data_IF_341026580157
#
_entry.id   IF_341026580157
#
_cell.length_a   1.000
_cell.length_b   1.000
_cell.length_c   1.000
_cell.angle_alpha   90.00
_cell.angle_beta   90.00
_cell.angle_gamma   90.00
#
_symmetry.space_group_name_H-M   'P 1'
#
loop_
_entity.id
_entity.type
_entity.pdbx_description
1 polymer ?
#
# COMPACT_ATOMS: atom_id res chain seq x y z
N UNK A 1 26.22 8.83 31.67
CA UNK A 1 26.95 10.19 30.74
C UNK A 1 28.17 10.06 30.47
N UNK A 2 29.27 9.72 31.06
CA UNK A 2 30.37 9.45 30.58
C UNK A 2 31.01 8.65 29.89
N UNK A 3 30.46 6.91 29.53
CA UNK A 3 30.95 6.31 28.69
C UNK A 3 30.28 6.48 27.14
N UNK A 4 29.35 7.61 27.14
CA UNK A 4 28.93 8.23 25.51
C UNK A 4 29.72 9.16 25.12
N UNK A 5 30.69 9.74 25.86
CA UNK A 5 31.63 10.92 25.47
C UNK A 5 33.15 10.14 24.79
N UNK A 6 33.23 9.01 24.96
CA UNK A 6 34.37 8.73 24.08
C UNK A 6 34.07 8.17 22.93
N UNK A 7 32.97 8.13 22.63
CA UNK A 7 32.47 8.02 21.18
C UNK A 7 31.33 8.93 20.38
N UNK A 8 32.25 10.07 20.14
CA UNK A 8 31.16 11.13 19.38
C UNK A 8 30.72 10.67 18.27
N UNK A 9 31.01 9.31 17.43
CA UNK A 9 29.80 9.34 16.19
C UNK A 9 28.53 8.68 16.91
N UNK A 10 28.71 8.31 18.01
CA UNK A 10 27.74 7.53 18.70
C UNK A 10 26.60 8.68 19.40
N UNK A 11 27.23 9.56 19.98
CA UNK A 11 26.40 10.63 20.73
C UNK A 11 26.08 11.57 19.68
N UNK A 12 26.62 11.24 18.44
CA UNK A 12 25.82 12.40 17.77
C UNK A 12 24.52 11.61 16.81
N UNK A 13 24.82 10.16 16.37
CA UNK A 13 23.79 9.57 16.27
C UNK A 13 22.89 9.03 17.18
N UNK A 14 23.32 9.63 18.28
CA UNK A 14 21.81 9.33 19.60
C UNK A 14 21.14 10.58 19.41
N UNK A 15 21.95 11.92 19.22
CA UNK A 15 20.85 13.45 19.36
C UNK A 15 20.30 13.51 18.24
N UNK A 16 20.98 13.16 17.16
CA UNK A 16 19.75 13.06 15.47
C UNK A 16 19.03 12.37 15.36
N UNK A 17 18.81 11.16 16.54
CA UNK A 17 17.89 10.07 16.41
C UNK A 17 16.74 10.79 17.50
N UNK A 18 17.10 11.26 18.67
CA UNK A 18 16.36 11.91 19.45
C UNK A 18 15.65 13.27 18.64
N UNK A 19 16.18 13.98 18.15
CA UNK A 19 16.04 15.18 17.77
C UNK A 19 15.16 14.95 16.45
N UNK A 20 15.97 14.18 15.40
CA UNK A 20 15.10 13.86 14.17
C UNK A 20 14.16 13.08 14.29
N UNK A 21 13.97 12.58 15.00
CA UNK A 21 13.57 10.95 14.86
C UNK A 21 14.11 10.14 14.31
N UNK A 22 15.44 10.21 13.55
CA UNK A 22 16.09 9.48 12.72
C UNK A 22 16.68 8.24 13.12
N UNK A 23 15.81 7.29 13.16
CA UNK A 23 16.73 5.73 13.73
C UNK A 23 17.66 5.51 12.83
N UNK A 24 18.85 5.16 12.47
CA UNK A 24 19.76 4.49 11.66
C UNK A 24 19.75 3.18 11.07
N UNK A 25 18.09 3.02 11.74
CA UNK A 25 17.79 1.54 11.36
C UNK A 25 17.84 1.15 9.65
N UNK A 26 18.76 1.32 9.10
CA UNK A 26 19.17 0.89 7.74
C UNK A 26 18.31 1.92 6.90
N UNK A 27 18.30 3.25 6.09
CA UNK A 27 17.55 3.34 5.01
C UNK A 27 18.08 2.34 3.81
N UNK A 28 16.94 1.75 3.87
CA UNK A 28 17.08 0.91 2.61
C UNK A 28 17.35 1.41 1.19
N UNK A 29 18.65 0.71 0.77
CA UNK A 29 18.95 0.95 -0.83
C UNK A 29 17.85 1.75 -1.29
N UNK A 30 17.62 2.80 -2.09
CA UNK A 30 16.21 3.68 -2.09
C UNK A 30 16.16 3.24 -3.76
N UNK A 31 16.92 2.11 -4.10
CA UNK A 31 16.42 1.86 -5.77
C UNK A 31 15.70 0.43 -5.22
N UNK A 32 16.26 0.01 -4.14
CA UNK A 32 15.68 -1.54 -3.50
C UNK A 32 14.32 -1.10 -3.01
N UNK A 33 13.80 -0.38 -2.42
CA UNK A 33 12.79 -0.17 -2.08
C UNK A 33 11.67 0.67 -3.08
N UNK A 34 12.40 1.54 -4.37
CA UNK A 34 11.88 1.48 -5.29
C UNK A 34 11.24 0.58 -6.24
N UNK A 35 12.37 -0.10 -6.23
CA UNK A 35 12.16 -1.52 -7.26
C UNK A 35 11.28 -2.66 -6.63
N UNK A 36 10.86 -2.80 -5.21
CA UNK A 36 10.26 -3.74 -4.60
C UNK A 36 8.98 -2.90 -4.28
N UNK A 37 8.50 -1.81 -4.16
CA UNK A 37 7.63 -0.81 -3.91
C UNK A 37 6.81 -0.91 -5.52
N UNK A 38 7.27 -1.12 -6.52
CA UNK A 38 7.00 -1.03 -7.89
C UNK A 38 7.06 -2.42 -8.30
N UNK A 39 7.04 -3.36 -8.13
CA UNK A 39 7.08 -4.92 -8.51
C UNK A 39 5.48 -5.01 -7.47
N UNK A 40 5.97 -4.86 -6.18
CA UNK A 40 4.35 -5.43 -5.35
C UNK A 40 3.42 -4.34 -6.13
N UNK A 41 3.38 -2.99 -6.40
CA UNK A 41 2.22 -2.57 -6.80
C UNK A 41 1.53 -3.08 -8.59
N UNK A 42 2.72 -4.02 -9.59
CA UNK A 42 2.63 -4.57 -10.82
C UNK A 42 1.73 -5.90 -10.36
N UNK A 43 2.17 -6.62 -9.82
CA UNK A 43 1.86 -8.02 -9.13
C UNK A 43 0.24 -7.59 -8.65
N UNK A 44 -0.04 -6.51 -7.59
CA UNK A 44 -0.89 -6.16 -6.74
C UNK A 44 -2.15 -5.41 -7.79
N UNK A 45 -1.65 -4.82 -9.00
CA UNK A 45 -2.71 -4.42 -9.85
C UNK A 45 -3.08 -5.47 -10.81
N UNK A 46 -2.21 -6.95 -11.18
CA UNK A 46 -2.64 -7.78 -11.84
C UNK A 46 -4.37 -8.74 -11.65
N UNK A 47 -3.95 -8.77 -10.22
CA UNK A 47 -4.99 -9.34 -9.53
C UNK A 47 -6.16 -9.20 -10.06
N UNK A 48 -7.01 -7.88 -10.44
CA UNK A 48 -8.34 -7.54 -10.58
C UNK A 48 -8.51 -7.61 -12.23
N UNK A 49 -7.19 -7.78 -12.92
CA UNK A 49 -6.94 -7.68 -14.59
C UNK A 49 -7.66 -9.09 -14.79
N UNK A 50 -7.41 -10.41 -14.06
CA UNK A 50 -7.42 -11.74 -14.26
C UNK A 50 -8.71 -12.26 -14.79
N UNK A 51 -9.82 -11.91 -14.60
CA UNK A 51 -11.42 -11.88 -14.72
C UNK A 51 -11.14 -11.72 -17.02
N UNK A 52 -10.30 -10.62 -16.92
CA UNK A 52 -10.74 -10.19 -18.30
C UNK A 52 -9.94 -11.06 -19.09
N UNK A 53 -9.18 -11.50 -19.21
CA UNK A 53 -8.49 -12.92 -19.55
C UNK A 53 -9.55 -14.15 -19.80
N UNK A 54 -10.30 -14.20 -19.75
CA UNK A 54 -11.45 -15.23 -19.75
C UNK A 54 -12.83 -15.04 -20.10
N UNK A 55 -13.25 -13.54 -19.79
CA UNK A 55 -14.76 -13.27 -19.33
C UNK A 55 -14.57 -12.01 -20.49
N UNK A 56 -15.63 -11.49 -21.14
CA UNK A 56 -15.34 -9.95 -21.94
C UNK A 56 -17.30 -9.53 -21.50
N UNK A 57 -16.85 -7.79 -21.93
CA UNK A 57 -18.31 -7.32 -21.82
C UNK A 57 -18.38 -6.80 -20.08
N UNK A 58 -19.68 -7.05 -19.34
CA UNK A 58 -20.38 -6.44 -18.46
C UNK A 58 -19.67 -7.67 -17.31
N UNK A 59 -19.90 -8.81 -17.26
CA UNK A 59 -19.82 -10.05 -16.56
C UNK A 59 -18.33 -9.70 -15.69
N UNK A 60 -17.56 -9.55 -16.98
CA UNK A 60 -16.20 -9.50 -16.53
C UNK A 60 -15.46 -7.70 -15.77
N UNK A 61 -16.59 -7.14 -15.75
CA UNK A 61 -16.28 -6.32 -14.84
C UNK A 61 -16.82 -6.46 -13.47
N UNK A 62 -17.79 -6.65 -13.56
CA UNK A 62 -18.57 -7.44 -12.18
C UNK A 62 -17.65 -8.30 -11.38
N UNK A 63 -16.69 -9.53 -11.88
CA UNK A 63 -15.88 -10.32 -11.29
C UNK A 63 -14.52 -9.60 -11.22
N UNK A 64 -14.55 -8.49 -11.82
CA UNK A 64 -12.97 -7.86 -11.53
C UNK A 64 -13.31 -6.95 -10.26
N UNK A 65 -14.25 -6.41 -10.55
CA UNK A 65 -14.59 -5.64 -8.83
C UNK A 65 -14.84 -6.62 -7.84
N UNK A 66 -15.56 -7.28 -8.28
CA UNK A 66 -15.60 -8.30 -6.83
C UNK A 66 -14.30 -8.97 -5.89
N UNK A 67 -13.63 -9.34 -7.14
CA UNK A 67 -11.67 -9.52 -7.10
C UNK A 67 -10.95 -8.64 -6.34
N UNK A 68 -11.11 -7.75 -7.05
CA UNK A 68 -10.53 -6.61 -6.68
C UNK A 68 -10.82 -6.09 -4.99
N UNK A 69 -12.48 -6.13 -4.52
CA UNK A 69 -13.02 -6.33 -3.25
C UNK A 69 -12.37 -7.06 -2.36
N UNK A 70 -12.23 -8.44 -2.30
CA UNK A 70 -11.99 -9.53 -1.38
C UNK A 70 -10.09 -9.39 -1.72
N UNK A 71 -9.65 -8.86 -2.98
CA UNK A 71 -8.20 -8.25 -2.93
C UNK A 71 -7.31 -7.57 -1.86
N UNK A 72 -8.48 -6.45 -1.70
CA UNK A 72 -8.08 -5.31 -0.96
C UNK A 72 -8.48 -5.75 0.94
N UNK A 73 -9.55 -6.66 0.59
CA UNK A 73 -9.72 -6.82 2.04
C UNK A 73 -8.81 -7.75 2.44
N UNK A 74 -8.56 -8.57 1.80
CA UNK A 74 -7.01 -9.49 1.84
C UNK A 74 -5.77 -9.07 2.65
N UNK A 75 -5.29 -8.25 1.61
CA UNK A 75 -3.87 -6.96 1.90
C UNK A 75 -4.27 -5.96 3.20
N UNK A 76 -5.52 -5.87 3.22
CA UNK A 76 -5.79 -4.90 4.70
C UNK A 76 -5.64 -6.01 6.18
N UNK A 77 -5.83 -7.14 5.89
CA UNK A 77 -5.70 -8.35 6.97
C UNK A 77 -4.78 -8.72 7.34
N UNK A 78 -3.59 -8.89 5.91
CA UNK A 78 -2.62 -8.84 6.12
C UNK A 78 -1.58 -8.04 6.52
N UNK A 79 -2.17 -7.20 6.34
CA UNK A 79 -1.19 -5.63 7.05
C UNK A 79 -1.64 -5.48 8.84
N UNK A 80 -2.56 -6.21 9.40
CA UNK A 80 -3.39 -6.50 10.68
C UNK A 80 -2.21 -7.49 11.37
N UNK A 81 -1.09 -8.20 10.71
CA UNK A 81 -0.41 -8.93 11.25
C UNK A 81 0.81 -8.72 11.70
N UNK A 82 0.95 -7.45 10.83
CA UNK A 82 2.15 -6.60 11.37
C UNK A 82 1.81 -5.29 12.09
N UNK A 83 0.69 -5.24 12.63
CA UNK A 83 0.23 -4.03 12.91
C UNK A 83 -0.81 -4.43 14.34
N UNK A 84 -0.94 -3.77 15.31
CA UNK A 84 -1.77 -4.51 16.63
C UNK A 84 -3.10 -3.87 16.28
N UNK A 85 -3.94 -3.84 15.30
CA UNK A 85 -5.10 -3.70 14.56
C UNK A 85 -5.76 -5.31 14.73
N UNK A 86 -7.37 -5.37 14.85
CA UNK A 86 -7.84 -6.41 14.35
C UNK A 86 -8.02 -6.38 13.16
N UNK A 87 -7.54 -7.92 12.42
CA UNK A 87 -7.73 -8.34 11.09
C UNK A 87 -9.04 -8.00 10.47
N UNK A 88 -9.81 -7.70 11.29
CA UNK A 88 -11.63 -7.95 10.58
C UNK A 88 -11.35 -5.60 10.17
N UNK A 89 -10.83 -4.76 11.40
CA UNK A 89 -10.97 -3.61 11.02
C UNK A 89 -10.15 -3.21 10.06
N UNK A 90 -8.78 -3.54 9.99
CA UNK A 90 -8.07 -2.96 9.01
C UNK A 90 -8.44 -3.54 7.44
N UNK A 91 -8.85 -4.71 7.40
CA UNK A 91 -9.31 -5.15 6.26
C UNK A 91 -10.62 -4.45 5.64
N UNK A 92 -11.63 -4.43 6.77
CA UNK A 92 -12.79 -3.43 6.18
C UNK A 92 -12.06 -1.78 5.63
N UNK A 93 -11.31 -1.24 6.54
CA UNK A 93 -10.73 0.21 6.15
C UNK A 93 -10.07 0.03 4.77
N UNK A 94 -9.11 -1.02 4.63
CA UNK A 94 -8.66 -1.06 3.24
C UNK A 94 -9.71 -1.34 1.89
N UNK A 95 -10.99 -1.65 2.19
CA UNK A 95 -11.85 -2.18 1.40
C UNK A 95 -12.66 -0.80 1.17
N UNK A 96 -13.19 -0.45 2.02
CA UNK A 96 -13.61 1.35 2.06
C UNK A 96 -12.74 2.24 1.12
N UNK A 97 -11.87 2.26 1.46
CA UNK A 97 -10.55 3.20 0.45
C UNK A 97 -10.88 2.64 -1.30
N UNK A 98 -10.69 1.50 -1.10
CA UNK A 98 -10.92 1.07 -2.64
C UNK A 98 -12.59 1.30 -3.13
N UNK A 99 -13.10 0.96 -2.40
CA UNK A 99 -14.37 1.29 -3.21
C UNK A 99 -14.57 2.89 -3.29
N UNK A 100 -14.06 3.95 -2.65
CA UNK A 100 -14.37 4.88 -3.08
C UNK A 100 -13.16 5.41 -3.94
N UNK A 101 -12.11 4.48 -4.01
CA UNK A 101 -11.25 4.90 -5.43
C UNK A 101 -12.00 4.44 -6.98
N UNK A 102 -12.45 3.48 -6.70
CA UNK A 102 -13.34 2.69 -7.63
C UNK A 102 -14.49 3.87 -8.35
N UNK A 103 -15.02 4.27 -7.36
CA UNK A 103 -16.26 5.68 -7.33
C UNK A 103 -15.79 6.58 -7.84
N UNK A 104 -14.88 7.29 -7.70
CA UNK A 104 -14.19 8.28 -7.80
C UNK A 104 -13.34 8.18 -9.59
N UNK A 105 -12.87 7.14 -9.73
CA UNK A 105 -12.18 6.52 -11.14
C UNK A 105 -13.12 6.41 -12.14
N UNK A 106 -14.32 5.85 -12.04
CA UNK A 106 -15.65 5.74 -12.60
C UNK A 106 -15.95 7.07 -12.84
N UNK A 107 -16.57 7.68 -12.27
CA UNK A 107 -17.12 9.01 -12.05
C UNK A 107 -16.26 9.85 -13.29
N UNK A 108 -14.87 9.97 -13.04
CA UNK A 108 -14.02 10.80 -13.67
C UNK A 108 -14.40 9.96 -15.15
N UNK A 109 -14.45 9.09 -15.08
CA UNK A 109 -14.65 7.79 -16.69
C UNK A 109 -15.91 8.28 -17.41
N UNK A 110 -16.51 8.43 -16.79
CA UNK A 110 -18.14 9.12 -17.29
C UNK A 110 -17.73 10.34 -17.67
N UNK A 111 -17.25 11.40 -16.67
CA UNK A 111 -17.49 12.65 -16.82
C UNK A 111 -16.40 13.01 -18.05
N UNK A 112 -15.37 12.44 -18.19
CA UNK A 112 -14.62 12.46 -19.52
C UNK A 112 -14.81 11.80 -20.76
N UNK A 113 -15.70 10.32 -20.88
CA UNK A 113 -16.25 9.79 -21.73
C UNK A 113 -17.47 10.18 -22.44
N UNK A 114 -18.03 11.60 -21.71
CA UNK A 114 -19.08 12.10 -22.34
C UNK A 114 -18.77 13.32 -22.70
N UNK A 115 -17.55 13.87 -22.87
CA UNK A 115 -16.95 15.25 -23.36
C UNK A 115 -16.13 14.34 -24.79
N UNK A 116 -15.96 13.16 -25.34
CA UNK A 116 -15.69 12.36 -26.35
C UNK A 116 -16.82 12.22 -27.52
#
# INVERSE_FOLDING_TARGET
AERLAEHPEQMVQAMAQSELGLSQHHFPNQWTSAFSAALSTAIGAFIPIIPFFFMSGFPAVIAAFVISIVAHFAVGAVKSLITIRSWWASGMEMTVVGIIEAVVTYGLGLAFGAIG
#
